data_IF_454765297506
#
_entry.id   IF_454765297506
#
_cell.length_a   1.000
_cell.length_b   1.000
_cell.length_c   1.000
_cell.angle_alpha   90.00
_cell.angle_beta   90.00
_cell.angle_gamma   90.00
#
_symmetry.space_group_name_H-M   'P 1'
#
loop_
_entity.id
_entity.type
_entity.pdbx_description
1 polymer ?
#
# COMPACT_ATOMS: atom_id res chain seq x y z
N UNK A 1 102.27 3.62 -50.86
CA UNK A 1 102.76 3.28 -49.29
C UNK A 1 101.53 3.61 -48.80
N UNK A 2 100.86 2.86 -48.48
CA UNK A 2 99.50 2.43 -47.66
C UNK A 2 99.51 2.59 -46.00
N UNK A 3 98.47 3.08 -45.11
CA UNK A 3 98.58 2.65 -43.83
C UNK A 3 97.69 4.43 -43.30
N UNK A 4 96.45 3.99 -43.04
CA UNK A 4 95.80 3.33 -41.74
C UNK A 4 93.97 3.73 -41.98
N UNK A 5 93.20 2.59 -42.06
CA UNK A 5 92.28 1.77 -40.82
C UNK A 5 91.51 2.79 -39.71
N UNK A 6 89.98 2.96 -40.18
CA UNK A 6 89.23 1.78 -39.32
C UNK A 6 88.98 2.48 -37.71
N UNK A 7 88.31 2.58 -37.38
CA UNK A 7 86.62 2.04 -36.95
C UNK A 7 85.79 2.05 -36.35
N UNK A 8 84.45 1.59 -36.02
CA UNK A 8 83.05 2.03 -36.05
C UNK A 8 83.19 1.41 -34.22
N UNK A 9 81.96 1.86 -33.70
CA UNK A 9 80.68 1.55 -32.95
C UNK A 9 81.67 1.65 -31.34
N UNK A 10 81.22 1.44 -29.98
CA UNK A 10 79.94 1.46 -29.28
C UNK A 10 79.19 2.09 -28.52
N UNK A 11 77.97 2.53 -27.94
CA UNK A 11 77.69 2.80 -26.54
C UNK A 11 76.87 1.92 -25.84
N UNK A 12 77.60 1.43 -24.25
CA UNK A 12 76.87 0.24 -23.80
C UNK A 12 75.18 0.11 -23.23
N UNK A 13 74.41 -0.26 -22.83
CA UNK A 13 73.43 -0.17 -22.19
C UNK A 13 72.93 -1.71 -21.59
N UNK A 14 73.13 -1.71 -20.41
CA UNK A 14 72.61 -2.91 -19.47
C UNK A 14 71.63 -3.00 -18.45
N UNK A 15 71.50 -1.25 -17.89
CA UNK A 15 70.46 -0.96 -16.72
C UNK A 15 69.48 -0.78 -17.17
N UNK A 16 69.07 -0.05 -18.53
CA UNK A 16 67.79 0.57 -18.99
C UNK A 16 66.57 -0.38 -19.33
N UNK A 17 67.47 -1.95 -19.68
CA UNK A 17 66.01 -2.83 -19.77
C UNK A 17 65.59 -3.52 -18.61
N UNK A 18 66.21 -3.24 -17.61
CA UNK A 18 65.84 -4.18 -16.68
C UNK A 18 64.76 -2.81 -15.04
N UNK A 19 65.18 -2.11 -15.30
CA UNK A 19 64.36 -0.89 -15.00
C UNK A 19 62.52 -1.17 -15.85
N UNK A 20 62.80 -0.56 -17.43
CA UNK A 20 61.84 -1.18 -18.43
C UNK A 20 60.64 -2.57 -17.70
N UNK A 21 61.44 -3.27 -17.75
CA UNK A 21 60.69 -4.54 -17.34
C UNK A 21 59.82 -4.65 -15.74
N UNK A 22 60.43 -4.20 -15.18
CA UNK A 22 60.24 -3.82 -13.22
C UNK A 22 59.06 -2.90 -13.23
N UNK A 23 58.64 -2.01 -14.49
CA UNK A 23 57.71 -0.90 -14.34
C UNK A 23 56.44 -2.00 -14.81
N UNK A 24 57.03 -2.73 -16.06
CA UNK A 24 56.12 -3.34 -16.78
C UNK A 24 55.25 -4.70 -15.98
N UNK A 25 55.58 -5.21 -15.35
CA UNK A 25 55.39 -6.13 -14.49
C UNK A 25 54.28 -5.82 -13.36
N UNK A 26 54.75 -4.86 -12.89
CA UNK A 26 53.75 -3.71 -11.62
C UNK A 26 52.84 -3.16 -12.46
N UNK A 27 52.87 -2.50 -13.78
CA UNK A 27 51.11 -2.58 -14.70
C UNK A 27 50.18 -3.35 -14.86
N UNK A 28 51.08 -4.35 -15.12
CA UNK A 28 50.32 -5.81 -15.20
C UNK A 28 49.09 -6.57 -14.49
N UNK A 29 49.97 -6.41 -12.80
CA UNK A 29 49.36 -6.83 -11.91
C UNK A 29 48.83 -6.21 -11.19
N UNK A 30 48.75 -4.79 -11.49
CA UNK A 30 47.97 -3.86 -10.79
C UNK A 30 46.53 -3.74 -11.61
N UNK A 31 46.46 -3.80 -12.94
CA UNK A 31 45.59 -3.82 -13.93
C UNK A 31 44.66 -5.59 -13.68
N UNK A 32 45.48 -6.69 -13.38
CA UNK A 32 44.68 -8.09 -13.05
C UNK A 32 43.89 -7.62 -11.92
N UNK A 33 44.26 -7.01 -10.94
CA UNK A 33 43.70 -7.05 -9.92
C UNK A 33 42.48 -5.82 -10.03
N UNK A 34 42.71 -5.08 -10.68
CA UNK A 34 41.58 -3.83 -10.82
C UNK A 34 40.48 -4.80 -11.83
N UNK A 35 40.76 -5.27 -12.60
CA UNK A 35 39.93 -6.51 -13.78
C UNK A 35 39.31 -7.37 -12.64
N UNK A 36 39.99 -7.94 -12.03
CA UNK A 36 38.90 -9.05 -11.11
C UNK A 36 38.05 -8.12 -10.29
N UNK A 37 38.63 -7.39 -9.67
CA UNK A 37 37.68 -6.33 -8.50
C UNK A 37 36.54 -5.85 -9.00
N UNK A 38 36.98 -5.68 -10.57
CA UNK A 38 35.25 -5.07 -11.14
C UNK A 38 34.39 -6.04 -11.61
N UNK A 39 35.20 -7.31 -11.83
CA UNK A 39 34.04 -8.07 -12.07
C UNK A 39 33.61 -9.01 -11.10
N UNK A 40 33.93 -9.36 -10.21
CA UNK A 40 33.36 -9.43 -8.88
C UNK A 40 32.42 -8.16 -8.08
N UNK A 41 32.91 -7.13 -8.69
CA UNK A 41 31.84 -6.22 -7.92
C UNK A 41 30.45 -6.24 -8.31
N UNK A 42 30.62 -6.70 -9.92
CA UNK A 42 29.34 -6.66 -10.83
C UNK A 42 28.45 -7.45 -10.44
N UNK A 43 28.79 -8.93 -9.88
CA UNK A 43 28.10 -9.97 -10.37
C UNK A 43 27.51 -10.16 -8.48
N UNK A 44 28.00 -9.40 -7.31
CA UNK A 44 27.07 -9.18 -6.03
C UNK A 44 26.36 -8.32 -5.89
N UNK A 45 26.59 -6.77 -6.92
CA UNK A 45 25.32 -6.19 -6.43
C UNK A 45 23.77 -6.30 -7.96
N UNK A 46 24.33 -6.66 -8.61
CA UNK A 46 22.89 -7.51 -9.12
C UNK A 46 22.10 -8.56 -8.82
N UNK A 47 22.53 -9.41 -7.65
CA UNK A 47 21.90 -10.38 -7.16
C UNK A 47 21.25 -9.45 -5.85
N UNK A 48 22.04 -8.92 -5.16
CA UNK A 48 21.26 -8.23 -3.68
C UNK A 48 20.64 -7.35 -4.11
N UNK A 49 20.29 -6.40 -5.21
CA UNK A 49 19.78 -5.56 -5.89
C UNK A 49 18.39 -6.24 -6.36
N UNK A 50 18.21 -7.21 -6.89
CA UNK A 50 17.04 -7.65 -7.33
C UNK A 50 16.25 -8.62 -5.84
N UNK A 51 16.81 -9.20 -5.13
CA UNK A 51 16.09 -9.39 -3.80
C UNK A 51 15.44 -8.28 -2.96
N UNK A 52 16.50 -7.26 -2.86
CA UNK A 52 16.37 -5.62 -2.44
C UNK A 52 14.58 -5.45 -2.91
N UNK A 53 15.03 -5.64 -4.11
CA UNK A 53 14.26 -4.88 -4.77
C UNK A 53 12.58 -5.70 -5.28
N UNK A 54 12.84 -6.92 -5.08
CA UNK A 54 11.64 -7.92 -4.82
C UNK A 54 11.54 -8.04 -3.34
N UNK A 55 12.09 -7.59 -2.68
CA UNK A 55 11.43 -7.34 -0.69
C UNK A 55 10.45 -6.07 -0.57
N UNK A 56 10.96 -5.25 -1.23
CA UNK A 56 10.59 -3.97 -1.19
C UNK A 56 9.03 -3.79 -2.05
N UNK A 57 8.95 -4.96 -3.20
CA UNK A 57 7.93 -4.87 -3.41
C UNK A 57 6.82 -5.58 -2.88
N UNK A 58 7.05 -6.66 -2.28
CA UNK A 58 6.56 -7.40 -1.54
C UNK A 58 6.39 -6.58 0.28
N UNK A 59 6.74 -5.88 0.78
CA UNK A 59 6.81 -5.36 1.79
C UNK A 59 5.88 -4.21 1.65
N UNK A 60 5.82 -3.47 0.02
CA UNK A 60 4.70 -2.19 -0.37
C UNK A 60 3.42 -3.42 -0.77
N UNK A 61 3.57 -4.40 -1.46
CA UNK A 61 1.82 -4.96 -1.49
C UNK A 61 1.78 -5.34 -0.17
N UNK A 62 2.19 -5.50 0.49
CA UNK A 62 1.80 -5.95 2.07
C UNK A 62 1.26 -5.00 3.09
N UNK A 63 1.56 -3.92 2.69
CA UNK A 63 1.13 -1.97 3.62
C UNK A 63 0.11 -1.83 2.43
N UNK A 64 -0.07 -2.08 1.01
CA UNK A 64 -1.11 -1.70 0.53
C UNK A 64 -2.38 -2.77 1.00
N UNK A 65 -2.13 -3.83 0.96
CA UNK A 65 -3.27 -5.06 1.40
C UNK A 65 -3.86 -4.45 2.70
N UNK A 66 -2.79 -4.45 3.46
CA UNK A 66 -3.13 -4.19 5.17
C UNK A 66 -4.05 -2.62 5.01
N UNK A 67 -3.34 -1.84 4.69
CA UNK A 67 -4.47 -0.64 4.59
C UNK A 67 -5.82 -0.99 3.54
N UNK A 68 -5.86 -1.78 2.45
CA UNK A 68 -7.33 -2.29 2.27
C UNK A 68 -8.06 -2.63 2.95
N UNK A 69 -7.08 -3.68 4.12
CA UNK A 69 -8.27 -4.42 5.15
C UNK A 69 -8.47 -3.08 6.03
N UNK A 70 -7.65 -2.61 6.58
CA UNK A 70 -7.86 -1.67 7.42
C UNK A 70 -8.98 -0.57 6.93
N UNK A 71 -9.26 -0.18 5.93
CA UNK A 71 -10.27 0.92 5.40
C UNK A 71 -11.16 -0.14 5.32
N UNK A 72 -11.30 -1.45 5.01
CA UNK A 72 -12.51 -2.34 4.54
C UNK A 72 -13.41 -2.75 6.10
N UNK A 73 -12.78 -2.41 7.23
CA UNK A 73 -12.82 -2.99 8.87
C UNK A 73 -13.76 -1.18 9.00
N UNK A 74 -12.74 0.01 8.58
CA UNK A 74 -13.03 1.37 8.69
C UNK A 74 -14.93 1.45 8.55
N UNK A 75 -14.67 1.20 6.72
CA UNK A 75 -16.25 1.38 6.15
C UNK A 75 -17.73 0.24 7.00
N UNK A 76 -17.04 -0.79 7.24
CA UNK A 76 -17.89 -1.39 7.63
C UNK A 76 -17.88 -0.71 9.05
N UNK A 77 -17.40 -0.02 10.45
CA UNK A 77 -17.68 0.35 11.14
C UNK A 77 -18.77 1.56 10.75
N UNK A 78 -18.32 2.36 9.54
CA UNK A 78 -18.88 3.90 9.62
C UNK A 78 -20.82 3.08 8.90
N UNK A 79 -20.80 2.16 8.74
CA UNK A 79 -21.86 1.97 7.84
C UNK A 79 -22.75 1.11 9.03
N UNK A 80 -22.34 0.36 10.04
CA UNK A 80 -22.91 0.05 11.28
C UNK A 80 -23.40 1.11 12.52
N UNK A 81 -22.34 2.41 12.23
CA UNK A 81 -23.05 3.34 13.15
C UNK A 81 -23.90 3.59 12.24
N UNK A 82 -24.25 4.45 10.93
CA UNK A 82 -24.70 4.78 10.18
C UNK A 82 -26.54 3.75 10.64
N UNK A 83 -26.16 2.93 10.38
CA UNK A 83 -27.44 1.64 11.07
C UNK A 83 -28.15 2.28 11.97
N UNK A 84 -27.28 1.70 13.32
CA UNK A 84 -27.56 1.75 14.49
C UNK A 84 -28.22 3.29 14.48
N UNK A 85 -28.17 4.59 14.10
CA UNK A 85 -28.39 5.93 14.04
C UNK A 85 -29.56 6.23 13.59
N UNK A 86 -30.08 5.18 12.53
CA UNK A 86 -31.21 5.12 11.88
C UNK A 86 -32.49 4.83 12.25
N UNK A 87 -31.78 3.76 13.59
CA UNK A 87 -32.86 2.63 14.31
C UNK A 87 -33.48 3.70 15.40
N UNK A 88 -31.94 4.08 16.10
CA UNK A 88 -32.27 4.89 17.46
C UNK A 88 -33.42 6.30 16.86
N UNK A 89 -32.78 7.02 15.42
CA UNK A 89 -33.83 8.02 15.39
C UNK A 89 -35.09 7.16 15.17
N UNK A 90 -35.78 6.30 14.51
CA UNK A 90 -36.91 5.43 14.70
C UNK A 90 -37.81 5.68 15.82
N UNK A 91 -36.42 4.95 16.79
CA UNK A 91 -36.97 4.74 18.34
C UNK A 91 -37.55 6.10 19.07
N UNK A 92 -36.74 7.16 18.66
CA UNK A 92 -37.02 8.73 19.02
C UNK A 92 -37.59 9.36 18.43
N UNK A 93 -38.53 9.19 17.33
CA UNK A 93 -39.80 9.41 16.66
C UNK A 93 -40.61 8.47 17.50
N UNK A 94 -41.29 7.56 18.19
CA UNK A 94 -41.99 6.67 18.38
C UNK A 94 -42.22 7.65 19.72
N UNK A 95 -41.05 7.91 20.70
CA UNK A 95 -41.00 8.92 22.05
C UNK A 95 -40.97 10.27 21.82
N UNK A 96 -41.29 10.84 20.33
CA UNK A 96 -41.98 11.79 20.09
C UNK A 96 -40.65 12.75 20.60
N UNK A 97 -39.30 12.46 20.51
CA UNK A 97 -38.18 12.75 20.25
C UNK A 97 -37.50 13.31 18.97
N UNK A 98 -38.22 13.96 18.60
CA UNK A 98 -38.20 14.84 17.47
C UNK A 98 -36.57 15.50 16.86
N UNK A 99 -36.63 16.45 17.98
CA UNK A 99 -35.24 16.74 18.03
C UNK A 99 -34.18 15.99 17.95
N UNK A 100 -34.04 15.59 18.63
CA UNK A 100 -33.13 14.13 19.10
C UNK A 100 -33.04 13.13 17.83
N UNK A 101 -34.34 13.03 17.09
CA UNK A 101 -34.46 11.84 15.82
C UNK A 101 -34.13 12.64 14.73
N UNK A 102 -34.12 13.80 14.65
CA UNK A 102 -33.47 14.40 13.30
C UNK A 102 -32.36 14.39 13.94
N UNK A 103 -31.71 14.65 15.19
CA UNK A 103 -29.43 14.47 15.58
C UNK A 103 -29.29 13.22 14.79
N UNK A 104 -30.12 12.06 15.33
CA UNK A 104 -29.51 10.62 14.71
C UNK A 104 -29.37 10.60 13.75
N UNK A 105 -30.59 12.10 12.35
CA UNK A 105 -30.37 11.43 10.90
C UNK A 105 -29.00 12.22 10.12
N UNK A 106 -28.93 12.91 11.46
CA UNK A 106 -27.38 13.60 10.99
C UNK A 106 -26.51 13.20 11.37
N UNK A 107 -26.57 12.19 12.46
CA UNK A 107 -25.24 11.39 12.76
C UNK A 107 -24.83 10.45 11.60
N UNK A 108 -26.50 9.60 11.14
CA UNK A 108 -26.23 8.84 10.25
C UNK A 108 -25.80 9.12 8.66
N UNK A 109 -26.03 10.29 8.66
CA UNK A 109 -25.52 10.68 7.18
C UNK A 109 -24.33 11.46 7.33
N UNK A 110 -23.84 11.40 8.29
CA UNK A 110 -22.40 12.25 8.52
C UNK A 110 -21.56 10.68 8.80
N UNK A 111 -22.07 9.50 9.22
CA UNK A 111 -21.33 8.32 9.09
C UNK A 111 -20.80 7.76 8.02
N UNK A 112 -22.17 7.79 7.18
CA UNK A 112 -21.95 7.27 5.68
C UNK A 112 -20.88 8.50 4.65
N UNK A 113 -21.25 9.56 4.97
CA UNK A 113 -20.34 10.32 4.12
C UNK A 113 -18.50 10.07 4.59
N UNK A 114 -18.39 9.74 5.69
CA UNK A 114 -16.59 9.03 6.13
C UNK A 114 -16.47 7.91 5.24
N UNK A 115 -17.31 7.16 4.39
CA UNK A 115 -17.41 5.45 3.53
C UNK A 115 -16.39 6.53 2.70
N UNK A 116 -15.62 5.36 2.59
CA UNK A 116 -13.99 5.30 0.56
C UNK A 116 -14.00 4.43 0.26
N UNK A 117 -14.19 4.33 -1.05
CA UNK A 117 -14.18 3.02 -1.86
C UNK A 117 -12.61 3.02 -2.77
N UNK A 118 -11.69 2.73 -2.23
CA UNK A 118 -10.68 2.46 -2.44
C UNK A 118 -10.11 0.85 -3.29
N UNK A 119 -10.78 -0.12 -2.43
CA UNK A 119 -11.35 -1.65 -3.31
C UNK A 119 -11.93 -1.76 -4.40
N UNK A 120 -12.88 -0.97 -4.77
CA UNK A 120 -13.67 -1.10 -5.23
C UNK A 120 -15.01 -1.81 -5.50
N UNK A 121 -15.68 -2.13 -4.34
CA UNK A 121 -16.42 -2.88 -3.71
C UNK A 121 -17.26 -2.96 -3.29
N UNK A 122 -17.82 -1.30 -2.68
CA UNK A 122 -18.15 -0.58 -2.28
C UNK A 122 -18.98 0.07 -3.35
N UNK A 123 -20.77 -0.05 -3.50
CA UNK A 123 -21.55 1.28 -4.22
C UNK A 123 -21.40 2.51 -3.92
N UNK A 124 -20.44 3.45 -3.71
CA UNK A 124 -20.48 4.64 -3.06
C UNK A 124 -21.49 5.23 -3.69
N UNK A 125 -21.54 5.28 -5.13
CA UNK A 125 -22.69 6.06 -5.56
C UNK A 125 -24.22 6.30 -4.81
N UNK A 126 -24.67 4.82 -4.74
CA UNK A 126 -25.93 4.82 -4.08
C UNK A 126 -25.58 4.87 -2.37
N UNK A 127 -24.14 4.55 -1.79
CA UNK A 127 -23.99 5.08 -0.41
C UNK A 127 -24.50 6.56 -0.43
N UNK A 128 -23.43 7.64 -1.32
CA UNK A 128 -23.67 8.98 -1.12
C UNK A 128 -25.32 9.31 -1.82
N UNK A 129 -26.30 8.69 -2.57
CA UNK A 129 -27.49 8.86 -2.48
C UNK A 129 -28.35 9.00 -1.72
N UNK A 130 -27.64 7.70 -0.46
CA UNK A 130 -28.39 7.34 0.06
C UNK A 130 -28.27 8.49 1.49
N UNK A 131 -26.96 8.72 1.79
CA UNK A 131 -26.27 10.32 2.58
C UNK A 131 -27.04 11.33 2.57
N UNK A 132 -27.48 11.48 1.24
CA UNK A 132 -27.82 12.38 0.63
C UNK A 132 -29.60 13.11 1.33
N UNK A 133 -30.31 11.40 0.83
CA UNK A 133 -31.53 11.14 1.24
C UNK A 133 -32.04 10.84 2.85
N UNK A 134 -31.30 10.87 3.50
CA UNK A 134 -31.03 10.86 5.11
C UNK A 134 -30.27 12.27 5.34
N UNK A 135 -29.75 13.28 5.19
CA UNK A 135 -29.82 14.32 5.53
C UNK A 135 -30.69 15.61 4.66
N UNK A 136 -31.33 15.16 3.78
CA UNK A 136 -32.83 15.99 3.55
C UNK A 136 -34.04 15.56 4.19
N UNK A 137 -33.77 14.90 4.97
CA UNK A 137 -34.96 13.88 5.56
C UNK A 137 -35.00 14.67 7.03
N UNK A 138 -36.20 15.50 7.18
CA UNK A 138 -36.20 16.60 8.34
C UNK A 138 -37.86 15.74 9.08
N UNK A 139 -37.94 15.78 10.35
CA UNK A 139 -38.69 14.82 10.79
C UNK A 139 -39.74 15.83 11.88
N UNK A 140 -41.20 15.85 11.63
CA UNK A 140 -41.97 16.96 12.12
C UNK A 140 -42.89 16.86 13.05
N UNK A 141 -43.46 17.27 13.59
CA UNK A 141 -44.59 16.71 14.99
C UNK A 141 -46.00 16.65 14.26
N UNK A 142 -46.10 18.02 13.13
CA UNK A 142 -47.63 18.20 12.72
C UNK A 142 -48.09 17.06 11.47
N UNK A 143 -46.48 16.46 10.74
CA UNK A 143 -47.00 15.23 9.83
C UNK A 143 -47.38 14.28 10.42
N UNK A 144 -47.56 13.23 9.49
CA UNK A 144 -47.93 11.67 9.77
C UNK A 144 -46.70 11.14 10.44
N UNK A 145 -47.00 10.61 11.72
CA UNK A 145 -46.05 10.02 12.33
C UNK A 145 -45.34 8.51 11.59
N UNK A 146 -46.11 7.92 11.50
CA UNK A 146 -46.53 6.41 10.68
C UNK A 146 -45.87 6.61 9.42
N UNK A 147 -45.79 7.76 8.59
CA UNK A 147 -45.26 7.92 6.79
C UNK A 147 -43.84 8.35 7.34
N UNK A 148 -43.01 8.54 8.29
CA UNK A 148 -42.11 9.67 8.27
C UNK A 148 -41.13 8.33 9.39
N UNK A 149 -42.02 7.18 10.40
CA UNK A 149 -41.16 6.15 10.72
C UNK A 149 -41.07 5.03 9.81
N UNK A 150 -41.85 4.84 8.88
CA UNK A 150 -41.54 4.17 7.28
C UNK A 150 -40.47 4.60 6.43
N UNK A 151 -40.54 5.89 6.13
CA UNK A 151 -39.18 6.69 5.41
C UNK A 151 -38.11 5.88 6.07
N UNK A 152 -37.96 6.75 7.53
CA UNK A 152 -36.38 5.97 8.06
C UNK A 152 -36.38 4.14 7.89
N UNK A 153 -37.46 3.68 8.26
CA UNK A 153 -37.02 2.27 8.35
C UNK A 153 -37.01 1.63 6.76
N UNK A 154 -37.18 2.90 6.06
CA UNK A 154 -36.69 2.55 4.50
C UNK A 154 -35.69 2.85 4.11
N UNK A 155 -34.54 3.99 4.26
CA UNK A 155 -33.51 3.96 4.75
C UNK A 155 -32.60 3.05 5.20
N UNK A 156 -33.03 2.65 6.46
CA UNK A 156 -32.29 0.89 7.26
C UNK A 156 -32.50 0.66 6.14
N UNK A 157 -33.34 0.03 5.24
CA UNK A 157 -33.30 -1.43 4.30
C UNK A 157 -32.78 -1.03 3.43
N UNK A 158 -32.78 -0.08 2.73
CA UNK A 158 -30.94 0.85 1.43
C UNK A 158 -29.82 0.09 2.06
N UNK A 159 -29.96 0.66 3.27
CA UNK A 159 -28.35 0.29 4.14
C UNK A 159 -28.33 -0.72 4.00
N UNK A 160 -28.75 -1.78 4.58
CA UNK A 160 -28.32 -3.50 4.55
C UNK A 160 -28.28 -4.03 3.59
N UNK A 161 -28.94 -3.45 1.69
CA UNK A 161 -28.90 -3.87 0.59
C UNK A 161 -27.32 -3.41 0.24
N UNK A 162 -26.43 -2.35 1.17
CA UNK A 162 -25.46 -1.91 0.99
C UNK A 162 -23.97 -2.23 1.72
N UNK A 163 -24.34 -2.88 2.81
CA UNK A 163 -23.51 -3.64 3.64
C UNK A 163 -23.13 -4.56 2.86
N UNK A 164 -22.46 -5.02 2.53
CA UNK A 164 -21.18 -6.72 2.13
C UNK A 164 -21.63 -7.83 2.92
N UNK A 165 -22.41 -8.80 2.67
CA UNK A 165 -22.31 -9.64 3.72
C UNK A 165 -20.84 -10.03 3.84
N UNK A 166 -20.92 -10.43 5.28
CA UNK A 166 -19.84 -10.48 6.38
C UNK A 166 -18.75 -11.62 5.44
N UNK A 167 -17.91 -11.62 4.96
CA UNK A 167 -17.14 -12.38 4.44
C UNK A 167 -16.36 -12.92 5.72
N UNK A 168 -16.64 -14.28 5.86
CA UNK A 168 -15.99 -14.89 7.27
C UNK A 168 -14.53 -14.39 7.29
N UNK A 169 -14.38 -13.84 8.52
CA UNK A 169 -12.92 -13.82 8.89
C UNK A 169 -12.31 -14.96 9.08
N UNK A 170 -11.52 -15.28 8.07
CA UNK A 170 -10.45 -16.72 8.09
C UNK A 170 -9.78 -16.36 9.24
N UNK A 171 -10.47 -16.73 10.76
CA UNK A 171 -9.19 -16.85 11.69
C UNK A 171 -7.81 -17.67 10.99
N UNK A 172 -6.58 -17.86 11.01
CA UNK A 172 -5.83 -18.49 10.20
C UNK A 172 -6.34 -20.04 11.83
N UNK A 173 -6.73 -21.26 11.08
CA UNK A 173 -6.54 -22.09 11.82
C UNK A 173 -5.55 -22.72 12.85
N UNK A 174 -5.25 -22.14 13.87
CA UNK A 174 -4.20 -22.93 14.66
C UNK A 174 -3.40 -24.68 14.07
N UNK A 175 -3.16 -24.69 13.00
CA UNK A 175 -2.58 -25.74 12.54
C UNK A 175 -1.90 -26.23 13.96
N UNK A 176 -2.46 -27.07 14.96
CA UNK A 176 -2.21 -27.96 15.92
C UNK A 176 -1.76 -28.50 15.04
N UNK A 177 -0.16 -29.08 15.29
CA UNK A 177 0.66 -30.23 14.65
C UNK A 177 0.35 -31.18 15.84
N UNK A 178 -1.02 -31.82 15.33
CA UNK A 178 -0.92 -33.42 16.29
C UNK A 178 0.40 -33.95 15.55
N UNK A 179 1.36 -34.07 16.19
CA UNK A 179 2.57 -35.11 16.32
C UNK A 179 2.10 -36.06 17.00
N UNK A 180 2.13 -37.32 15.93
CA UNK A 180 1.99 -39.09 16.10
C UNK A 180 3.39 -39.45 15.87
#
# INVERSE_FOLDING_TARGET
>A
MSDTVETNKTPTFPKIKLILIGVSATIVTGAAIYGIGWWQGRSHVSVNNEEITEEIKSVRQELQQTQNQLEAVRNYGYLMQARAALYHSAVDLDQRNFGTANTRLQEASTALGEVKDNSGTLDINKISSLQKNISQTNINVAVNLQKQRRQILKHVNQLNSLIPEETPINNPTSEEKTEK
#
